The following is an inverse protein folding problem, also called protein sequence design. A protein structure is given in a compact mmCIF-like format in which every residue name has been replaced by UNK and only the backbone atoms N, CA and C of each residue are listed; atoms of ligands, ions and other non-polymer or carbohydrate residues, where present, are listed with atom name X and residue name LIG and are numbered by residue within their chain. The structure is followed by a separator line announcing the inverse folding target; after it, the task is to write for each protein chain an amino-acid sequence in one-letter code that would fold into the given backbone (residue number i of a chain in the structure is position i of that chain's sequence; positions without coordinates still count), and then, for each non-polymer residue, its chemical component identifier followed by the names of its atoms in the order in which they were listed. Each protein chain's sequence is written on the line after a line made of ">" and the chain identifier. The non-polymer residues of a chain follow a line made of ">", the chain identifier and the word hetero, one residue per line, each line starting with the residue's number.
data_IF_863803229188
#
_entry.id   IF_863803229188
#
_cell.length_a   1.000
_cell.length_b   1.000
_cell.length_c   1.000
_cell.angle_alpha   90.00
_cell.angle_beta   90.00
_cell.angle_gamma   90.00
#
_symmetry.space_group_name_H-M   'P 1'
#
loop_
_entity.id
_entity.type
_entity.pdbx_description
1 polymer ?
#
# COMPACT_ATOMS: atom_id res chain seq x y z
N UNK A 1 10.76 21.81 -13.56
CA UNK A 1 9.61 21.67 -13.57
C UNK A 1 9.21 20.04 -13.02
N UNK A 2 9.61 19.60 -11.68
CA UNK A 2 9.79 18.60 -11.20
C UNK A 2 9.08 18.12 -10.41
N UNK A 3 8.20 18.33 -10.05
CA UNK A 3 7.18 18.70 -8.67
C UNK A 3 5.82 17.34 -9.29
N UNK A 4 5.58 17.25 -9.85
CA UNK A 4 4.32 16.56 -10.49
C UNK A 4 4.69 14.95 -10.43
N UNK A 5 6.34 14.74 -10.88
CA UNK A 5 6.03 13.38 -10.68
C UNK A 5 6.13 12.88 -9.22
N UNK A 6 5.98 13.64 -8.35
CA UNK A 6 6.50 12.86 -6.96
C UNK A 6 5.09 12.61 -6.61
N UNK A 7 3.70 13.47 -6.77
CA UNK A 7 2.45 12.72 -6.58
C UNK A 7 2.14 11.26 -6.52
N UNK A 8 2.60 10.67 -7.71
CA UNK A 8 2.35 8.99 -7.54
C UNK A 8 2.99 8.45 -6.28
N UNK A 9 4.41 8.69 -6.27
CA UNK A 9 4.94 8.04 -5.31
C UNK A 9 4.70 8.88 -4.11
N UNK A 10 4.23 9.88 -3.72
CA UNK A 10 3.99 10.42 -2.66
C UNK A 10 2.50 9.37 -2.11
N UNK A 11 1.71 9.23 -2.88
CA UNK A 11 0.46 8.15 -3.40
C UNK A 11 0.62 7.02 -2.34
N UNK A 12 1.92 6.24 -3.35
CA UNK A 12 2.45 4.44 -3.04
C UNK A 12 2.77 5.11 -1.58
N UNK A 13 3.57 5.71 -1.21
CA UNK A 13 4.25 5.64 0.36
C UNK A 13 3.19 6.12 1.15
N UNK A 14 2.28 6.29 0.96
CA UNK A 14 0.83 6.59 1.61
C UNK A 14 0.37 5.32 1.43
N UNK A 15 0.11 4.51 0.59
CA UNK A 15 -0.20 3.22 0.76
C UNK A 15 0.51 2.39 1.39
N UNK A 16 1.78 2.48 1.46
CA UNK A 16 2.66 1.50 2.30
C UNK A 16 2.75 1.76 3.45
N UNK A 17 2.69 2.94 3.85
CA UNK A 17 2.24 3.55 5.55
C UNK A 17 0.92 2.81 6.32
N UNK A 18 0.10 2.95 5.40
CA UNK A 18 -1.18 2.35 5.80
C UNK A 18 -1.02 0.36 6.35
N UNK A 19 -0.24 0.27 5.31
CA UNK A 19 0.08 -1.49 4.97
C UNK A 19 0.83 -2.21 6.29
N UNK A 20 1.76 -0.80 6.66
CA UNK A 20 2.28 -1.04 7.89
C UNK A 20 1.66 -1.17 8.69
N UNK A 21 1.28 0.08 9.21
CA UNK A 21 -0.09 0.06 10.31
C UNK A 21 -1.05 -0.98 10.52
N UNK A 22 -1.34 -1.40 9.32
CA UNK A 22 -2.22 -2.97 9.24
C UNK A 22 -1.50 -4.26 9.74
N UNK A 23 -0.64 -4.50 9.32
CA UNK A 23 0.67 -5.34 9.63
C UNK A 23 0.61 -5.47 11.02
N UNK A 24 0.99 -4.38 12.27
CA UNK A 24 0.93 -4.02 13.60
C UNK A 24 -0.12 -4.33 13.94
N UNK A 25 -1.54 -4.28 13.81
CA UNK A 25 -2.71 -4.35 13.93
C UNK A 25 -2.95 -6.19 13.72
N UNK A 26 -2.47 -6.50 12.55
CA UNK A 26 -2.52 -7.96 12.56
C UNK A 26 -1.37 -8.58 13.71
N UNK A 27 -0.66 -8.51 14.04
CA UNK A 27 0.32 -9.09 14.68
C UNK A 27 -0.45 -9.01 16.27
N UNK A 28 -0.96 -7.92 16.48
CA UNK A 28 -1.84 -7.54 17.71
C UNK A 28 -3.09 -8.88 17.52
N UNK A 29 -3.44 -9.57 16.54
CA UNK A 29 -4.97 -10.19 16.60
C UNK A 29 -5.75 -9.31 16.38
N UNK A 30 -5.89 -7.76 16.02
CA UNK A 30 -7.00 -6.57 15.78
C UNK A 30 -7.36 -7.02 14.06
N UNK A 31 -8.09 -7.94 13.48
CA UNK A 31 -8.51 -8.53 11.86
C UNK A 31 -9.56 -7.05 11.87
N UNK A 32 -9.88 -6.63 12.44
CA UNK A 32 -11.51 -5.62 12.27
C UNK A 32 -10.37 -4.25 11.39
N UNK A 33 -9.15 -3.94 12.80
CA UNK A 33 -8.40 -2.63 12.14
C UNK A 33 -7.46 -2.97 11.26
N UNK A 34 -6.70 -3.85 11.04
CA UNK A 34 -6.06 -4.64 9.59
C UNK A 34 -6.91 -4.67 8.08
N UNK A 35 -8.49 -4.85 8.44
CA UNK A 35 -9.36 -4.88 7.06
C UNK A 35 -9.46 -2.99 6.83
N UNK A 36 -9.40 -2.50 7.63
CA UNK A 36 -10.09 -0.96 7.11
C UNK A 36 -8.65 -0.56 6.83
N UNK A 37 -7.27 -0.56 7.36
CA UNK A 37 -6.41 0.19 7.38
C UNK A 37 -5.94 -1.22 5.39
N UNK A 38 -5.95 -2.18 5.21
CA UNK A 38 -5.71 -2.52 3.91
C UNK A 38 -6.77 -1.77 2.76
N UNK A 39 -7.95 -1.49 3.31
CA UNK A 39 -8.84 -1.12 2.41
C UNK A 39 -8.93 0.12 2.14
N UNK A 40 -7.79 0.92 2.77
CA UNK A 40 -7.48 2.80 2.72
C UNK A 40 -6.25 2.70 1.62
N UNK A 41 -5.41 1.33 1.99
CA UNK A 41 -4.28 1.40 1.52
C UNK A 41 -4.60 0.78 -0.12
N UNK A 42 -5.79 -0.06 -0.26
CA UNK A 42 -6.09 -0.50 -1.83
C UNK A 42 -6.88 0.70 -2.53
N UNK A 43 -6.97 1.93 -1.75
CA UNK A 43 -8.18 3.36 -2.03
C UNK A 43 -6.36 3.79 -2.96
N UNK A 44 -5.72 4.28 -2.29
CA UNK A 44 -4.21 4.76 -2.09
C UNK A 44 -3.88 4.51 -3.31
N UNK A 45 -3.77 3.35 -3.58
CA UNK A 45 -3.09 2.58 -4.68
C UNK A 45 -3.82 2.63 -6.18
N UNK A 46 -5.00 2.69 -6.09
CA UNK A 46 -6.03 3.09 -7.32
C UNK A 46 -5.56 4.53 -7.30
N UNK A 47 -5.39 5.25 -6.40
CA UNK A 47 -5.53 7.03 -7.23
C UNK A 47 -3.82 7.17 -7.39
N UNK A 48 -2.77 6.23 -6.93
CA UNK A 48 -1.24 6.59 -7.13
C UNK A 48 -1.23 5.79 -8.73
N UNK A 49 -2.07 4.64 -9.31
CA UNK A 49 -1.85 4.19 -10.55
C UNK A 49 -2.67 5.16 -11.04
N UNK A 50 -3.75 5.99 -11.19
CA UNK A 50 -4.39 6.49 -11.61
C UNK A 50 -3.84 8.31 -11.91
N UNK A 51 -2.97 8.53 -10.93
CA UNK A 51 -2.23 9.87 -11.45
C UNK A 51 -0.89 9.28 -11.93
N UNK A 52 -0.39 8.17 -12.18
CA UNK A 52 0.76 7.76 -12.96
C UNK A 52 0.10 7.69 -14.25
N UNK A 53 -0.73 6.95 -14.79
CA UNK A 53 -1.44 6.77 -15.98
C UNK A 53 -1.82 8.21 -17.01
N UNK A 54 -2.54 8.69 -15.88
CA UNK A 54 -2.83 10.41 -16.09
C UNK A 54 -1.86 11.16 -16.88
N UNK A 55 -0.59 11.25 -15.74
CA UNK A 55 0.46 12.53 -16.04
C UNK A 55 1.40 11.27 -16.99
N UNK A 56 1.26 10.29 -17.49
CA UNK A 56 2.16 9.86 -18.28
C UNK A 56 3.90 9.71 -17.27
N UNK A 57 3.71 9.60 -16.12
CA UNK A 57 5.64 9.42 -15.40
C UNK A 57 5.35 8.07 -14.75
N UNK A 58 6.26 7.62 -16.15
CA UNK A 58 6.79 6.27 -15.75
C UNK A 58 8.23 6.15 -14.97
N UNK A 59 8.81 6.42 -14.29
CA UNK A 59 9.96 6.35 -13.35
C UNK A 59 9.77 5.22 -12.90
N UNK A 60 11.22 4.50 -13.37
CA UNK A 60 11.42 3.11 -12.52
C UNK A 60 12.05 2.99 -10.95
N UNK A 61 11.93 4.28 -10.38
CA UNK A 61 11.79 4.34 -8.78
C UNK A 61 10.45 4.05 -8.59
N UNK A 62 9.46 4.79 -8.88
CA UNK A 62 7.99 4.62 -8.82
C UNK A 62 7.64 3.23 -8.55
N UNK A 63 7.74 2.71 -9.85
CA UNK A 63 7.30 0.80 -10.06
C UNK A 63 8.61 0.03 -8.70
N UNK A 64 9.20 0.27 -8.48
CA UNK A 64 9.68 -0.25 -7.10
C UNK A 64 9.24 -0.29 -5.97
N UNK A 65 8.74 0.98 -5.90
CA UNK A 65 7.99 1.92 -4.72
C UNK A 65 6.78 1.01 -4.43
N UNK A 66 6.26 1.11 -5.90
CA UNK A 66 5.10 0.50 -6.13
C UNK A 66 4.94 -1.04 -5.67
N UNK A 67 5.45 -1.87 -5.70
CA UNK A 67 5.72 -3.14 -5.88
C UNK A 67 6.22 -4.06 -4.46
N UNK A 68 7.09 -2.34 -3.80
CA UNK A 68 7.43 -2.78 -2.20
C UNK A 68 6.12 -2.39 -1.31
N UNK A 69 5.24 -1.14 -1.64
CA UNK A 69 3.48 -0.92 -1.53
C UNK A 69 2.94 -2.30 -1.27
N UNK A 70 2.47 -2.95 -2.36
CA UNK A 70 1.96 -4.15 -2.58
C UNK A 70 2.15 -5.43 -2.14
N UNK A 71 3.93 -5.40 -1.78
CA UNK A 71 4.18 -7.05 -0.96
C UNK A 71 4.06 -6.24 0.46
N UNK A 72 4.13 -5.47 1.06
CA UNK A 72 3.72 -5.37 2.72
C UNK A 72 1.80 -5.13 2.43
N UNK A 73 1.11 -4.02 2.00
CA UNK A 73 -0.25 -3.74 2.17
C UNK A 73 -0.77 -5.36 1.32
N UNK A 74 -0.83 -6.26 0.67
CA UNK A 74 -1.48 -7.04 0.25
C UNK A 74 -0.80 -8.49 0.84
N UNK A 75 0.40 -8.24 0.34
CA UNK A 75 1.49 -10.05 0.36
C UNK A 75 1.11 -10.24 1.98
N UNK A 76 2.14 -8.88 3.15
CA UNK A 76 2.34 -9.63 4.41
C UNK A 76 1.24 -9.63 4.85
N UNK A 77 0.02 -8.53 4.62
CA UNK A 77 -1.22 -8.41 5.24
C UNK A 77 -1.84 -9.84 5.40
N UNK A 78 -2.40 -10.27 4.23
CA UNK A 78 -2.77 -11.07 3.84
C UNK A 78 -2.28 -12.58 4.41
N UNK A 79 -0.69 -12.73 4.77
CA UNK A 79 -0.32 -14.06 5.35
C UNK A 79 -0.30 -14.13 6.95
N UNK A 80 -0.60 -12.69 7.46
CA UNK A 80 -0.68 -12.58 8.80
C UNK A 80 -2.23 -12.58 9.12
N UNK A 81 -3.23 -12.61 8.19
CA UNK A 81 -4.85 -12.98 8.38
C UNK A 81 -4.96 -14.12 8.76
N UNK A 82 -3.86 -14.87 7.86
CA UNK A 82 -4.04 -16.85 7.67
C UNK A 82 -3.86 -17.00 9.05
N UNK A 83 -2.41 -16.43 9.36
CA UNK A 83 -1.53 -16.96 10.66
C UNK A 83 -2.88 -16.60 12.08
N UNK A 84 -3.40 -15.26 11.79
CA UNK A 84 -4.11 -15.69 12.93
C UNK A 84 -5.46 -16.20 12.93
N UNK A 85 -6.30 -16.59 12.17
CA UNK A 85 -7.14 -17.44 11.66
C UNK A 85 -6.55 -19.11 12.05
N UNK A 86 -5.36 -19.98 11.42
CA UNK A 86 -4.91 -20.85 11.73
C UNK A 86 -4.42 -20.97 13.52
N UNK A 87 -3.85 -20.12 13.97
CA UNK A 87 -2.69 -20.02 15.23
C UNK A 87 -4.13 -20.15 15.84
#
# INVERSE_FOLDING_TARGET
>A
MKLFNFVPNFLTLTNLFFGCIAVVFGVMGDLEKLALFVSLGLICDFFDGFFARLLKVDNKLGVQLDSLSDLVTFGLTSSIVILNIIG
#
